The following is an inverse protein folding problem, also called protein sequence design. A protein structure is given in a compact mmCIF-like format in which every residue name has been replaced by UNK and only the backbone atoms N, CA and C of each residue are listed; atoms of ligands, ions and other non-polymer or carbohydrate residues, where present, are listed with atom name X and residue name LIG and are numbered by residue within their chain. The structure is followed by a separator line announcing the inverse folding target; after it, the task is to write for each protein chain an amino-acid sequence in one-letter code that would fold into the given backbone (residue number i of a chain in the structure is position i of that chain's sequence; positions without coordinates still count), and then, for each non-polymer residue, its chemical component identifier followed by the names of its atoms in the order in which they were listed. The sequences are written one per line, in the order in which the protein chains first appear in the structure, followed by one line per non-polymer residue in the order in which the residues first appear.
data_IF_893783123019
#
_entry.id   IF_893783123019
#
_cell.length_a   1.000
_cell.length_b   1.000
_cell.length_c   1.000
_cell.angle_alpha   90.00
_cell.angle_beta   90.00
_cell.angle_gamma   90.00
#
_symmetry.space_group_name_H-M   'P 1'
#
loop_
_entity.id
_entity.type
_entity.pdbx_description
1 polymer ?
#
# COMPACT_ATOMS: atom_id res chain seq x y z
N UNK A 1 -5.24 -18.07 20.24
CA UNK A 1 -4.86 -19.13 19.62
C UNK A 1 -3.89 -19.37 18.69
N UNK A 2 -3.20 -17.85 17.78
CA UNK A 2 -1.87 -18.13 16.61
C UNK A 2 -0.92 -17.56 17.93
N UNK A 3 -1.15 -16.73 18.82
CA UNK A 3 0.47 -16.85 19.70
C UNK A 3 0.92 -17.94 20.50
N UNK A 4 -0.16 -18.73 19.96
CA UNK A 4 1.18 -20.16 20.71
C UNK A 4 1.93 -20.84 20.03
N UNK A 5 1.78 -20.52 18.57
CA UNK A 5 2.50 -20.91 17.52
C UNK A 5 3.30 -20.41 17.04
N UNK A 6 3.12 -18.64 16.46
CA UNK A 6 3.79 -17.64 16.17
C UNK A 6 4.10 -16.59 17.61
N UNK A 7 4.93 -16.81 18.43
CA UNK A 7 5.29 -15.92 19.07
C UNK A 7 5.31 -14.26 19.28
N UNK A 8 5.48 -13.58 17.46
CA UNK A 8 5.29 -12.41 17.08
C UNK A 8 3.95 -12.15 17.09
N UNK A 9 3.63 -13.02 16.70
CA UNK A 9 1.66 -12.73 16.87
C UNK A 9 1.29 -11.88 18.06
N UNK A 10 1.46 -12.40 19.14
CA UNK A 10 1.81 -11.77 20.52
C UNK A 10 2.12 -10.03 20.67
N UNK A 11 3.49 -10.17 19.95
CA UNK A 11 4.25 -9.07 19.70
C UNK A 11 3.58 -7.74 19.10
N UNK A 12 2.88 -8.40 18.18
CA UNK A 12 1.95 -7.26 17.15
C UNK A 12 0.70 -7.22 17.83
N UNK A 13 -0.05 -7.65 18.45
CA UNK A 13 -0.90 -7.87 19.09
C UNK A 13 -1.14 -6.40 20.81
N UNK A 14 0.04 -6.72 21.26
CA UNK A 14 0.04 -6.21 22.20
C UNK A 14 0.89 -4.86 21.71
N UNK A 15 1.31 -4.20 20.22
CA UNK A 15 1.54 -3.13 19.65
C UNK A 15 0.00 -2.40 19.06
N UNK A 16 -0.46 -3.11 18.82
CA UNK A 16 -2.30 -3.01 18.47
C UNK A 16 -2.58 -2.61 19.16
N UNK A 17 -2.65 -3.09 20.18
CA UNK A 17 -3.87 -2.77 21.79
C UNK A 17 -3.01 -1.32 22.05
N UNK A 18 -1.75 -1.15 22.07
CA UNK A 18 -1.54 0.27 22.49
C UNK A 18 -2.04 1.62 21.61
N UNK A 19 -2.71 1.15 20.33
CA UNK A 19 -3.03 2.06 19.68
C UNK A 19 -4.07 2.79 19.82
N UNK A 20 -4.31 3.97 19.80
CA UNK A 20 -5.67 4.66 20.07
C UNK A 20 -6.61 4.30 19.07
N UNK A 21 -7.86 4.14 19.17
CA UNK A 21 -9.04 4.08 18.54
C UNK A 21 -9.02 5.18 17.84
N UNK A 22 -9.58 5.41 16.61
CA UNK A 22 -9.95 6.30 15.13
C UNK A 22 -9.24 7.55 15.49
N UNK A 23 -7.65 7.37 15.11
CA UNK A 23 -6.73 8.14 15.16
C UNK A 23 -6.81 9.23 13.92
N UNK A 24 -7.30 10.30 13.93
CA UNK A 24 -7.37 11.56 13.32
C UNK A 24 -5.72 11.89 13.02
N UNK A 25 -5.65 12.25 11.54
CA UNK A 25 -4.49 12.98 10.78
C UNK A 25 -4.29 14.14 11.70
N UNK A 26 -3.17 15.05 11.61
CA UNK A 26 -2.81 16.29 12.12
C UNK A 26 -2.96 17.74 11.00
N UNK A 27 -2.72 18.62 10.59
CA UNK A 27 -2.67 19.52 9.71
C UNK A 27 -2.36 19.16 8.70
N UNK A 28 -1.07 18.82 8.37
CA UNK A 28 -0.51 18.35 6.97
C UNK A 28 -1.16 17.16 6.49
N UNK A 29 -0.91 17.16 5.14
CA UNK A 29 -1.95 16.45 4.59
C UNK A 29 -0.56 14.79 4.14
N UNK A 30 -1.82 13.94 3.91
CA UNK A 30 -1.41 12.52 3.99
C UNK A 30 -1.60 11.77 2.77
N UNK A 31 -0.82 11.12 1.93
CA UNK A 31 -0.62 10.91 0.50
C UNK A 31 0.11 9.45 0.58
N UNK A 32 -1.22 8.55 -0.43
CA UNK A 32 -0.42 7.28 0.03
C UNK A 32 -0.08 6.85 -1.64
N UNK A 33 1.11 6.19 -1.62
CA UNK A 33 1.37 5.26 -3.06
C UNK A 33 1.29 4.22 -2.93
N UNK A 34 0.10 3.65 -3.74
CA UNK A 34 0.21 1.96 -4.28
C UNK A 34 0.46 2.06 -5.54
N UNK A 35 0.22 0.36 -5.80
CA UNK A 35 1.12 0.27 -7.21
C UNK A 35 1.65 -1.09 -6.79
N UNK A 36 1.89 -2.26 -8.33
CA UNK A 36 2.72 -3.13 -8.14
C UNK A 36 4.50 -2.99 -7.78
N UNK A 37 4.99 -4.23 -7.38
CA UNK A 37 6.62 -3.80 -7.53
C UNK A 37 7.23 -3.64 -9.03
N UNK A 38 8.30 -3.22 -8.69
CA UNK A 38 9.31 -2.54 -10.07
C UNK A 38 7.91 -1.13 -10.87
N UNK A 39 6.74 -0.59 -9.98
CA UNK A 39 6.53 0.62 -11.08
C UNK A 39 6.74 1.92 -10.50
N UNK A 40 8.28 1.64 -9.65
CA UNK A 40 9.00 2.99 -8.91
C UNK A 40 8.81 3.84 -8.02
N UNK A 41 7.51 3.15 -7.44
CA UNK A 41 7.08 3.79 -6.07
C UNK A 41 8.04 4.00 -5.25
N UNK A 42 9.49 3.64 -4.48
CA UNK A 42 10.46 3.96 -4.13
C UNK A 42 10.85 4.71 -4.44
N UNK A 43 11.50 5.14 -5.68
CA UNK A 43 11.43 6.64 -6.57
C UNK A 43 10.78 7.24 -6.56
N UNK A 44 10.27 7.49 -6.58
CA UNK A 44 9.00 8.59 -7.16
C UNK A 44 8.77 9.18 -5.70
N UNK A 45 8.79 8.14 -4.34
CA UNK A 45 8.48 8.66 -2.77
C UNK A 45 9.70 9.53 -2.39
N UNK A 46 10.85 8.91 -2.66
CA UNK A 46 12.11 9.55 -2.05
C UNK A 46 12.07 10.64 -2.31
N UNK A 47 11.70 10.96 -3.63
CA UNK A 47 11.92 12.45 -4.40
C UNK A 47 11.20 13.25 -4.04
N UNK A 48 9.67 12.86 -4.00
CA UNK A 48 8.53 13.74 -3.27
C UNK A 48 8.66 14.06 -1.97
N UNK A 49 9.56 13.29 -1.06
CA UNK A 49 10.10 13.04 0.17
C UNK A 49 11.16 14.41 0.52
N UNK A 50 11.84 14.37 -0.36
CA UNK A 50 12.80 15.26 -0.54
C UNK A 50 12.51 16.72 -0.91
N UNK A 51 11.42 16.88 -1.85
CA UNK A 51 10.87 17.68 -2.31
C UNK A 51 9.84 18.75 -1.77
N UNK A 52 9.26 18.20 -0.71
CA UNK A 52 8.51 18.57 0.41
C UNK A 52 8.53 18.47 1.82
N UNK A 53 9.76 17.97 2.43
CA UNK A 53 10.70 17.78 3.39
C UNK A 53 9.50 16.89 4.29
N UNK A 54 9.02 16.01 3.81
CA UNK A 54 7.69 15.12 4.08
C UNK A 54 8.33 14.13 4.66
N UNK A 55 7.52 13.70 5.82
CA UNK A 55 8.18 12.28 6.25
C UNK A 55 7.91 11.14 5.61
N UNK A 56 8.20 10.34 5.01
CA UNK A 56 7.75 8.74 4.16
C UNK A 56 7.78 8.13 5.57
N UNK A 57 6.88 7.40 5.36
CA UNK A 57 6.57 5.84 5.99
C UNK A 57 6.08 4.59 5.19
N UNK A 58 6.45 3.32 5.54
CA UNK A 58 6.17 2.70 4.87
C UNK A 58 5.29 1.34 5.83
N UNK A 59 3.94 0.66 5.33
CA UNK A 59 3.41 -0.87 5.69
C UNK A 59 4.33 -2.09 5.14
N UNK A 60 4.65 -2.92 5.95
CA UNK A 60 4.53 -2.99 7.40
C UNK A 60 5.31 -1.52 8.16
N UNK A 61 4.67 -1.12 9.16
CA UNK A 61 6.11 -0.27 9.82
C UNK A 61 6.88 -1.03 10.63
N UNK A 62 8.30 -0.20 10.83
CA UNK A 62 9.81 -0.62 11.01
C UNK A 62 9.42 -1.20 12.21
N UNK A 63 8.34 -1.02 13.08
CA UNK A 63 8.69 -1.63 14.79
C UNK A 63 8.30 -3.07 14.59
N UNK A 64 7.23 -3.78 13.33
CA UNK A 64 7.06 -4.98 13.26
C UNK A 64 7.74 -5.70 11.98
N UNK A 65 7.91 -4.71 10.86
CA UNK A 65 8.82 -5.05 8.98
C UNK A 65 9.48 -6.14 9.59
N UNK A 66 10.28 -6.70 10.73
CA UNK A 66 11.62 -7.59 11.06
C UNK A 66 10.39 -9.02 10.83
N UNK A 67 9.27 -9.06 10.88
CA UNK A 67 8.38 -10.07 11.42
C UNK A 67 7.92 -10.76 9.63
N UNK A 68 7.91 -9.47 9.13
CA UNK A 68 7.68 -10.07 7.47
C UNK A 68 7.90 -11.22 6.87
N UNK A 69 8.62 -11.39 6.76
CA UNK A 69 9.14 -13.01 6.77
C UNK A 69 8.66 -14.33 6.99
N UNK A 70 8.20 -14.07 8.31
CA UNK A 70 7.73 -15.09 8.71
C UNK A 70 6.08 -15.16 8.96
N UNK A 71 5.38 -14.34 8.40
CA UNK A 71 4.12 -13.44 7.97
C UNK A 71 3.60 -13.86 6.53
N UNK A 72 4.84 -13.49 5.46
CA UNK A 72 4.87 -13.88 4.50
C UNK A 72 4.41 -15.42 3.85
N UNK A 73 5.42 -16.59 5.15
CA UNK A 73 4.84 -18.01 5.06
C UNK A 73 4.20 -18.39 5.64
N UNK A 74 3.12 -17.94 6.13
CA UNK A 74 2.27 -17.99 6.72
C UNK A 74 1.13 -18.35 5.74
N UNK A 75 -0.45 -19.15 6.06
CA UNK A 75 -1.56 -19.13 5.67
C UNK A 75 -2.00 -17.98 5.46
N UNK A 76 -2.80 -17.61 4.39
CA UNK A 76 -3.48 -16.42 3.72
C UNK A 76 -4.15 -15.17 5.10
N UNK A 77 -5.16 -15.89 5.52
CA UNK A 77 -5.97 -15.22 6.81
C UNK A 77 -4.87 -15.10 7.61
N UNK A 78 -4.16 -15.70 8.15
CA UNK A 78 -2.65 -14.67 8.94
C UNK A 78 -1.85 -13.70 8.15
N UNK A 79 -1.36 -14.15 7.22
CA UNK A 79 -0.59 -13.08 6.46
C UNK A 79 -1.38 -11.97 6.37
N UNK A 80 -2.95 -11.64 5.85
CA UNK A 80 -3.62 -10.74 5.70
C UNK A 80 -4.07 -9.73 7.19
N UNK A 81 -4.15 -11.19 8.09
CA UNK A 81 -3.96 -10.49 9.62
C UNK A 81 -3.10 -9.66 9.87
N UNK A 82 -1.90 -9.80 9.99
CA UNK A 82 -0.33 -9.13 10.19
C UNK A 82 -0.32 -7.75 9.38
N UNK A 83 -0.60 -7.99 8.06
CA UNK A 83 -0.76 -6.47 7.32
C UNK A 83 -2.07 -5.14 7.40
N UNK A 84 -3.01 -6.05 7.95
CA UNK A 84 -3.88 -5.32 8.56
C UNK A 84 -3.72 -4.58 9.90
N UNK A 85 -3.07 -5.38 10.65
CA UNK A 85 -2.83 -5.01 12.01
C UNK A 85 -1.60 -3.97 11.44
N UNK A 86 -0.91 -4.21 11.19
CA UNK A 86 0.13 -3.34 10.37
C UNK A 86 -0.16 -2.17 9.80
N UNK A 87 -1.37 -1.79 9.24
CA UNK A 87 -2.09 -0.87 9.07
C UNK A 87 -2.39 0.37 10.57
N UNK A 88 -3.09 -0.32 11.52
CA UNK A 88 -3.55 0.25 12.37
C UNK A 88 -2.25 0.72 13.25
N UNK A 89 -1.32 -0.05 13.28
CA UNK A 89 0.06 0.54 14.17
C UNK A 89 0.44 1.70 13.00
N UNK A 90 0.45 1.28 11.95
CA UNK A 90 1.04 2.43 10.93
C UNK A 90 0.43 4.08 11.25
N UNK A 91 -0.90 3.35 11.15
CA UNK A 91 -2.42 4.81 11.68
C UNK A 91 -1.76 5.52 13.13
N UNK A 92 -1.52 5.33 13.46
CA UNK A 92 -0.54 6.21 14.73
C UNK A 92 0.40 6.68 14.73
N UNK A 93 1.62 6.31 13.74
CA UNK A 93 2.64 6.89 13.18
C UNK A 93 2.62 8.41 12.63
N UNK A 94 1.11 8.00 11.46
CA UNK A 94 0.93 8.66 10.15
C UNK A 94 0.15 9.96 11.50
N UNK A 95 -0.64 9.68 12.19
CA UNK A 95 -1.07 10.85 13.07
C UNK A 95 -0.61 11.57 13.74
N UNK A 96 0.84 10.84 14.08
CA UNK A 96 1.74 11.96 15.33
C UNK A 96 2.36 12.62 13.88
N UNK A 97 3.24 12.22 12.76
CA UNK A 97 3.86 12.95 11.79
C UNK A 97 2.82 13.83 11.11
N UNK A 98 1.96 13.38 10.45
CA UNK A 98 0.75 14.79 9.90
C UNK A 98 0.88 16.11 11.17
N UNK A 99 0.80 16.07 12.36
CA UNK A 99 0.86 17.08 13.20
C UNK A 99 2.52 17.91 12.68
N UNK A 100 3.40 17.73 12.16
CA UNK A 100 4.08 18.45 11.93
C UNK A 100 5.10 19.08 10.65
N UNK A 101 4.39 18.07 9.45
CA UNK A 101 5.10 17.88 8.23
C UNK A 101 4.05 16.67 7.45
N UNK A 102 3.91 16.97 5.75
CA UNK A 102 3.29 16.04 4.90
C UNK A 102 4.16 14.73 5.06
N UNK A 103 2.95 13.88 5.10
CA UNK A 103 3.63 12.04 5.32
C UNK A 103 2.88 11.89 4.09
N UNK A 104 4.11 10.88 3.83
CA UNK A 104 4.41 9.94 2.17
C UNK A 104 4.38 8.32 2.74
N UNK A 105 3.26 7.84 2.06
CA UNK A 105 3.03 5.94 2.65
C UNK A 105 3.72 5.25 1.41
N UNK A 106 4.40 4.76 1.37
CA UNK A 106 4.34 3.60 0.62
C UNK A 106 3.93 2.18 1.39
N UNK A 107 2.66 2.32 0.75
CA UNK A 107 1.77 0.72 0.53
C UNK A 107 0.89 1.05 1.98
N UNK A 108 -0.45 0.80 1.83
CA UNK A 108 -1.19 1.01 3.06
C UNK A 108 -2.53 0.29 2.69
N UNK A 109 -3.69 0.38 3.11
CA UNK A 109 -5.10 -0.40 3.35
C UNK A 109 -5.52 -1.01 1.86
N UNK A 110 -5.26 -0.28 0.74
CA UNK A 110 -5.64 -0.48 -0.59
C UNK A 110 -4.68 -1.62 -1.01
N UNK A 111 -3.17 -1.53 -0.42
CA UNK A 111 -2.57 -2.75 -0.81
C UNK A 111 -2.94 -3.76 -0.14
N UNK A 112 -3.38 -3.81 0.65
CA UNK A 112 -3.64 -4.92 1.66
C UNK A 112 -5.49 -5.68 1.22
N UNK A 113 -6.39 -4.50 0.77
CA UNK A 113 -7.28 -5.24 0.32
C UNK A 113 -7.59 -5.66 -0.98
N UNK A 114 -6.74 -4.79 -1.55
CA UNK A 114 -6.31 -5.47 -3.42
C UNK A 114 -6.24 -6.51 -3.94
N UNK A 115 -5.03 -7.00 -2.47
CA UNK A 115 -4.61 -8.95 -2.67
C UNK A 115 -5.32 -9.33 -2.32
N UNK A 116 -6.01 -9.18 -1.52
CA UNK A 116 -6.90 -9.67 -0.55
C UNK A 116 -8.16 -10.18 -1.27
N UNK A 117 -8.92 -9.35 -2.35
CA UNK A 117 -9.63 -9.79 -3.19
C UNK A 117 -9.54 -10.57 -4.12
N UNK A 118 -8.16 -9.93 -4.61
CA UNK A 118 -7.61 -10.84 -5.79
C UNK A 118 -7.85 -12.16 -5.50
N UNK A 119 -6.69 -12.46 -4.65
CA UNK A 119 -6.57 -13.82 -4.01
C UNK A 119 -7.96 -14.86 -3.66
N UNK A 120 -8.59 -14.49 -3.05
CA UNK A 120 -10.04 -14.83 -2.52
C UNK A 120 -10.84 -15.39 -3.64
N UNK A 121 -10.75 -14.67 -4.86
CA UNK A 121 -11.59 -14.70 -6.02
C UNK A 121 -11.03 -15.55 -7.02
N UNK A 122 -11.35 -16.79 -7.45
CA UNK A 122 -10.86 -17.44 -8.33
C UNK A 122 -11.70 -17.74 -9.67
N UNK A 123 -10.90 -17.56 -10.84
CA UNK A 123 -11.19 -17.02 -12.17
C UNK A 123 -10.61 -15.40 -12.49
N UNK A 124 -11.60 -15.01 -13.91
CA UNK A 124 -11.12 -13.71 -14.46
C UNK A 124 -11.45 -12.50 -13.70
N UNK A 125 -11.22 -11.42 -14.10
CA UNK A 125 -11.19 -9.83 -13.83
C UNK A 125 -13.12 -9.86 -13.60
N UNK A 126 -14.23 -10.42 -14.43
CA UNK A 126 -15.68 -10.61 -14.44
C UNK A 126 -16.07 -10.80 -13.01
N UNK A 127 -14.83 -12.01 -12.28
CA UNK A 127 -15.22 -12.85 -11.23
C UNK A 127 -15.31 -11.71 -9.99
N UNK A 128 -14.68 -10.66 -10.21
CA UNK A 128 -14.61 -10.14 -9.42
C UNK A 128 -15.68 -8.91 -8.38
N UNK A 129 -15.91 -8.88 -6.80
CA UNK A 129 -17.08 -8.18 -6.55
C UNK A 129 -17.39 -6.77 -7.24
N UNK A 130 -18.32 -6.32 -7.78
CA UNK A 130 -18.69 -5.10 -8.59
C UNK A 130 -18.23 -4.05 -8.55
N UNK A 131 -17.91 -2.88 -9.11
CA UNK A 131 -17.60 -2.00 -8.51
C UNK A 131 -18.86 -1.03 -7.52
N UNK A 132 -17.76 -0.47 -6.53
CA UNK A 132 -18.56 0.04 -5.47
C UNK A 132 -19.39 -0.93 -4.00
N UNK A 133 -19.16 -2.28 -4.82
CA UNK A 133 -18.87 -3.71 -3.74
C UNK A 133 -18.04 -2.93 -1.93
N UNK A 134 -19.08 -3.23 -0.63
CA UNK A 134 -18.33 -2.78 0.45
C UNK A 134 -17.02 -3.07 0.46
N UNK A 135 -16.69 -4.40 -0.09
CA UNK A 135 -15.21 -4.63 0.13
C UNK A 135 -14.45 -3.97 -0.39
N UNK A 136 -14.56 -2.99 -1.32
CA UNK A 136 -13.47 -1.64 -1.74
C UNK A 136 -13.74 -0.71 -0.86
N UNK A 137 -14.99 -0.27 0.02
CA UNK A 137 -14.86 0.89 1.18
C UNK A 137 -13.62 0.92 1.88
N UNK A 138 -13.10 2.10 2.33
CA UNK A 138 -12.13 2.61 3.15
C UNK A 138 -12.94 1.93 4.56
N UNK A 139 -12.16 1.44 5.45
CA UNK A 139 -12.54 1.56 6.65
C UNK A 139 -12.92 2.59 7.49
N UNK A 140 -14.20 2.99 8.05
CA UNK A 140 -14.41 3.45 9.07
C UNK A 140 -13.55 4.57 9.90
N UNK A 141 -12.61 3.38 10.71
CA UNK A 141 -12.19 3.07 11.73
C UNK A 141 -10.48 3.30 12.01
N UNK A 142 -9.98 3.44 10.60
CA UNK A 142 -8.71 3.57 9.90
C UNK A 142 -8.48 4.96 9.73
N UNK A 143 -7.46 5.66 9.85
CA UNK A 143 -6.82 6.97 9.30
C UNK A 143 -7.05 6.94 8.30
N UNK A 144 -7.60 7.80 7.39
CA UNK A 144 -8.11 7.99 6.15
C UNK A 144 -7.25 9.11 5.35
N UNK A 145 -6.43 8.74 4.02
CA UNK A 145 -4.94 9.66 3.36
C UNK A 145 -6.47 10.74 2.83
N UNK A 146 -5.12 11.67 2.54
CA UNK A 146 -5.60 13.31 1.82
C UNK A 146 -6.09 12.69 0.04
N UNK A 147 -4.81 11.41 -0.25
CA UNK A 147 -4.59 11.39 -1.65
C UNK A 147 -4.29 10.20 -1.85
N UNK A 148 -4.72 8.81 -2.49
CA UNK A 148 -4.00 7.74 -2.80
C UNK A 148 -3.86 7.89 -4.65
N UNK A 149 -2.33 7.63 -5.12
CA UNK A 149 -1.94 7.73 -5.80
C UNK A 149 -1.27 6.33 -6.54
N UNK A 150 -1.97 5.77 -7.52
CA UNK A 150 -1.88 4.61 -7.96
C UNK A 150 -0.94 4.47 -9.15
N UNK A 151 0.15 4.31 -9.00
CA UNK A 151 1.41 4.56 -9.81
C UNK A 151 1.05 3.00 -10.58
N UNK A 152 0.95 3.05 -12.21
CA UNK A 152 1.32 2.40 -13.08
C UNK A 152 1.96 2.22 -13.91
N UNK A 153 2.66 0.98 -15.07
CA UNK A 153 3.24 0.91 -15.84
C UNK A 153 3.19 -0.05 -16.61
N UNK A 154 3.60 -0.37 -18.29
CA UNK A 154 3.36 -1.38 -18.61
C UNK A 154 3.96 -2.42 -18.28
N UNK A 155 3.02 -3.44 -18.41
CA UNK A 155 3.26 -5.49 -18.15
C UNK A 155 4.58 -5.58 -18.69
N UNK A 156 5.02 -5.14 -19.73
CA UNK A 156 6.12 -5.55 -20.24
C UNK A 156 7.40 -4.84 -19.30
N UNK A 157 7.38 -3.55 -19.12
CA UNK A 157 7.94 -2.20 -18.63
C UNK A 157 8.89 -2.95 -17.36
N UNK A 158 7.43 -3.54 -16.64
CA UNK A 158 7.30 -3.70 -15.48
C UNK A 158 8.20 -4.98 -15.37
N UNK A 159 8.16 -6.08 -16.20
CA UNK A 159 8.53 -6.94 -15.95
C UNK A 159 10.01 -6.85 -16.20
N UNK A 160 10.57 -6.15 -17.52
CA UNK A 160 11.85 -5.26 -17.81
C UNK A 160 12.56 -4.99 -16.57
N UNK A 161 11.52 -4.19 -15.71
CA UNK A 161 12.42 -3.30 -14.22
C UNK A 161 12.85 -4.15 -13.21
N UNK A 162 12.13 -5.38 -12.93
CA UNK A 162 12.21 -6.39 -12.59
C UNK A 162 13.55 -7.29 -12.39
N UNK A 163 13.46 -7.57 -14.04
CA UNK A 163 15.11 -8.20 -14.51
C UNK A 163 16.38 -7.63 -14.27
N UNK A 164 16.12 -5.87 -14.10
CA UNK A 164 17.08 -5.24 -14.28
C UNK A 164 17.56 -5.00 -12.35
N UNK A 165 17.06 -4.98 -11.74
CA UNK A 165 16.71 -5.21 -10.48
C UNK A 165 17.82 -5.87 -9.79
N UNK A 166 18.24 -7.05 -10.40
CA UNK A 166 19.07 -7.78 -9.93
C UNK A 166 18.89 -8.37 -8.32
N UNK A 167 18.07 -8.50 -8.15
CA UNK A 167 17.47 -9.09 -6.79
C UNK A 167 16.61 -10.36 -6.90
N UNK A 168 16.96 -11.77 -5.81
CA UNK A 168 15.87 -12.82 -5.89
C UNK A 168 14.20 -11.79 -6.18
N UNK A 169 13.63 -12.58 -6.73
CA UNK A 169 11.82 -11.92 -7.11
C UNK A 169 11.47 -13.02 -4.94
N UNK A 170 10.72 -11.94 -4.84
CA UNK A 170 9.64 -12.30 -3.63
C UNK A 170 8.49 -13.11 -3.77
N UNK A 171 8.40 -14.04 -3.81
CA UNK A 171 6.97 -15.33 -4.07
C UNK A 171 6.09 -14.10 -4.93
N UNK A 172 5.78 -13.07 -4.19
CA UNK A 172 4.41 -12.22 -4.68
C UNK A 172 4.65 -11.55 -6.29
N UNK A 173 6.16 -11.32 -6.69
CA UNK A 173 7.10 -10.58 -7.65
C UNK A 173 6.64 -12.00 -8.71
N UNK A 174 6.61 -13.02 -8.40
CA UNK A 174 6.79 -14.35 -9.17
C UNK A 174 5.48 -14.61 -9.43
N UNK A 175 4.32 -14.33 -8.34
CA UNK A 175 3.50 -14.90 -8.67
C UNK A 175 2.51 -14.37 -9.94
N UNK A 176 2.92 -12.77 -10.04
CA UNK A 176 2.49 -11.67 -10.72
C UNK A 176 2.59 -11.80 -11.57
N UNK A 177 4.49 -12.29 -12.47
CA UNK A 177 4.81 -12.70 -13.84
C UNK A 177 3.85 -13.75 -14.55
N UNK A 178 4.18 -14.97 -13.32
CA UNK A 178 3.80 -15.99 -13.46
C UNK A 178 1.81 -16.38 -13.60
N UNK A 179 1.50 -15.31 -13.30
CA UNK A 179 -0.68 -15.39 -13.28
C UNK A 179 -0.71 -13.95 -13.59
N UNK A 180 -1.28 -14.32 -15.28
CA UNK A 180 -1.83 -12.69 -15.94
C UNK A 180 -2.90 -12.37 -15.26
N UNK A 181 -3.66 -13.38 -14.81
CA UNK A 181 -5.44 -13.23 -14.27
C UNK A 181 -4.88 -12.47 -12.91
N UNK A 182 -4.38 -13.13 -12.45
CA UNK A 182 -4.22 -12.62 -11.05
C UNK A 182 -3.92 -11.31 -11.07
N UNK A 183 -2.77 -10.73 -11.40
CA UNK A 183 -2.23 -9.52 -11.94
C UNK A 183 -3.27 -8.83 -12.14
N UNK A 184 -4.07 -9.04 -13.11
CA UNK A 184 -5.27 -8.04 -13.66
C UNK A 184 -6.18 -7.97 -12.67
N UNK A 185 -6.68 -8.99 -11.65
CA UNK A 185 -7.47 -8.73 -10.69
C UNK A 185 -6.85 -7.79 -9.69
N UNK A 186 -5.44 -7.96 -9.47
CA UNK A 186 -5.27 -7.14 -8.15
C UNK A 186 -5.03 -5.43 -9.22
N UNK A 187 -4.59 -5.74 -10.17
CA UNK A 187 -4.72 -4.19 -10.64
C UNK A 187 -6.72 -3.33 -11.10
N UNK A 188 -7.39 -4.13 -11.20
CA UNK A 188 -8.69 -4.16 -11.04
C UNK A 188 -9.26 -3.54 -9.86
N UNK A 189 -8.82 -4.94 -8.91
CA UNK A 189 -8.85 -4.49 -7.02
C UNK A 189 -8.96 -2.98 -7.17
N UNK A 190 -7.64 -2.20 -7.42
CA UNK A 190 -6.54 -1.13 -6.96
C UNK A 190 -7.74 0.10 -7.40
N UNK A 191 -8.28 -0.11 -8.70
CA UNK A 191 -9.29 1.16 -9.80
C UNK A 191 -10.60 0.67 -9.26
N UNK A 192 -10.78 -0.01 -8.35
CA UNK A 192 -12.90 0.01 -7.69
C UNK A 192 -12.44 0.07 -6.19
N UNK A 193 -11.40 0.81 -5.59
CA UNK A 193 -11.63 1.27 -4.49
C UNK A 193 -11.95 2.23 -4.24
N UNK A 194 -12.29 2.99 -3.27
CA UNK A 194 -13.40 4.02 -3.00
C UNK A 194 -13.11 4.75 -1.37
N UNK A 195 -13.83 5.85 -1.46
CA UNK A 195 -13.56 6.61 -0.23
C UNK A 195 -11.94 6.54 0.70
N UNK A 196 -10.58 6.58 0.50
CA UNK A 196 -10.80 7.54 -1.11
C UNK A 196 -10.35 6.56 -2.58
N UNK A 197 -10.83 7.24 -3.62
CA UNK A 197 -10.42 6.28 -5.05
C UNK A 197 -8.97 6.69 -5.07
N UNK A 198 -8.22 5.54 -5.96
CA UNK A 198 -6.92 6.34 -6.24
C UNK A 198 -6.91 6.92 -7.46
N UNK A 199 -6.02 7.22 -7.21
CA UNK A 199 -5.92 8.17 -8.88
C UNK A 199 -4.93 7.25 -9.40
N UNK A 200 -4.59 7.09 -10.37
CA UNK A 200 -3.55 6.67 -11.45
C UNK A 200 -2.96 7.70 -11.87
N UNK A 201 -1.64 7.39 -11.57
CA UNK A 201 -0.66 7.84 -12.24
C UNK A 201 0.68 6.98 -13.42
N UNK A 202 0.40 7.27 -14.26
CA UNK A 202 1.33 6.59 -15.48
C UNK A 202 3.08 6.99 -15.09
N UNK A 203 3.40 5.91 -14.98
CA UNK A 203 5.04 5.58 -14.18
C UNK A 203 5.85 5.10 -15.27
N UNK A 204 5.72 5.05 -16.45
CA UNK A 204 6.16 4.70 -17.91
C UNK A 204 7.38 5.91 -18.21
N UNK A 205 7.02 7.49 -18.35
CA UNK A 205 7.69 8.15 -18.78
C UNK A 205 8.97 7.87 -17.41
N UNK A 206 10.27 9.54 -17.63
CA UNK A 206 11.07 9.84 -17.17
C UNK A 206 10.83 9.98 -15.64
N UNK A 207 11.96 9.63 -14.28
CA UNK A 207 11.60 10.08 -12.94
C UNK A 207 11.03 12.07 -13.13
N UNK A 208 11.60 12.47 -13.20
CA UNK A 208 11.21 13.63 -13.23
C UNK A 208 9.95 14.42 -13.87
N UNK A 209 9.44 13.72 -15.31
CA UNK A 209 8.17 13.89 -15.62
C UNK A 209 7.10 13.37 -14.95
N UNK A 210 7.50 12.35 -13.80
CA UNK A 210 6.45 11.08 -12.92
C UNK A 210 6.32 12.39 -12.37
N UNK A 211 7.56 12.81 -11.66
CA UNK A 211 7.71 13.89 -9.85
C UNK A 211 7.07 14.76 -10.36
N UNK A 212 6.89 15.65 -11.75
CA UNK A 212 6.28 16.82 -11.78
C UNK A 212 4.72 16.37 -11.69
N UNK A 213 4.87 15.28 -12.49
CA UNK A 213 3.03 14.77 -12.38
C UNK A 213 2.27 14.74 -10.96
N UNK A 214 3.26 13.91 -9.93
CA UNK A 214 2.52 13.84 -8.66
C UNK A 214 3.06 15.15 -8.14
N UNK A 215 3.26 15.57 -8.27
CA UNK A 215 3.87 16.88 -7.39
C UNK A 215 2.49 17.80 -7.96
N UNK A 216 1.66 17.82 -8.97
CA UNK A 216 1.05 19.08 -9.36
C UNK A 216 0.00 17.98 -8.70
N UNK A 217 -0.28 17.36 -8.92
CA UNK A 217 -1.68 16.39 -8.14
C UNK A 217 -1.58 16.59 -6.86
N UNK A 218 -0.77 16.35 -6.23
CA UNK A 218 -0.45 16.62 -4.62
C UNK A 218 -1.28 18.16 -4.57
N UNK A 219 -0.45 19.21 -5.06
CA UNK A 219 -1.28 20.63 -5.31
C UNK A 219 -2.34 20.86 -5.53
N UNK A 220 -3.00 19.96 -5.99
CA UNK A 220 -4.43 20.00 -6.79
C UNK A 220 -5.23 19.29 -5.65
N UNK A 221 -5.28 18.44 -4.69
CA UNK A 221 -5.72 17.90 -3.84
C UNK A 221 -5.34 17.88 -2.42
N UNK A 222 -4.24 18.53 -2.27
CA UNK A 222 -3.66 19.16 -0.90
C UNK A 222 -3.59 20.58 -0.72
N UNK A 223 -3.88 20.84 0.90
CA UNK A 223 -3.77 22.10 1.00
C UNK A 223 -2.11 22.01 1.33
N UNK A 224 -0.89 22.11 0.65
CA UNK A 224 0.78 22.22 1.05
C UNK A 224 0.99 23.65 1.55
#
# INVERSE_FOLDING_TARGET
QCAAWIPEAGAVLDLLEKCPEHQKKGGFPVIVFEGLDATGKTTVTQSVKDTLNAVLLRSPPACISQWRAIFDDEPAPIKRAFYAAGNYILASEIARASTQAPVIIDRYWHSTAAYTIATEINGKVQDLPPAHDEVYQWPEDLLKPDLVLLLTVDPEERVRRLQHRGLEKTKEEAELEANSLFRQRVEESYRRMVNPACQEVDASPSEEEVLKTVLQLIKQHCAL
#
